data_IF_043306407843
#
_entry.id   IF_043306407843
#
_cell.length_a   1.000
_cell.length_b   1.000
_cell.length_c   1.000
_cell.angle_alpha   90.00
_cell.angle_beta   90.00
_cell.angle_gamma   90.00
#
_symmetry.space_group_name_H-M   'P 1'
#
loop_
_entity.id
_entity.type
_entity.pdbx_description
1 polymer ?
#
# COMPACT_ATOMS: atom_id res chain seq x y z
N UNK A 1 -24.60 -55.99 -27.83
CA UNK A 1 -23.59 -56.69 -27.91
C UNK A 1 -22.56 -56.47 -28.39
N UNK A 2 -21.46 -55.80 -27.83
CA UNK A 2 -20.68 -55.74 -26.23
C UNK A 2 -19.11 -55.85 -26.44
N UNK A 3 -19.18 -54.52 -26.12
CA UNK A 3 -17.33 -53.97 -25.83
C UNK A 3 -16.34 -54.19 -26.84
N UNK A 4 -15.24 -53.25 -26.78
CA UNK A 4 -14.20 -52.78 -25.46
C UNK A 4 -13.19 -51.88 -26.06
N UNK A 5 -13.68 -50.67 -25.55
CA UNK A 5 -12.76 -49.23 -24.53
C UNK A 5 -11.25 -49.25 -25.67
N UNK A 6 -11.18 -48.02 -25.80
CA UNK A 6 -9.86 -47.62 -26.14
C UNK A 6 -9.92 -45.84 -25.15
N UNK A 7 -9.67 -45.62 -24.01
CA UNK A 7 -9.85 -44.64 -23.09
C UNK A 7 -8.82 -44.83 -22.11
N UNK A 8 -7.26 -44.77 -22.42
CA UNK A 8 -6.68 -44.38 -20.61
C UNK A 8 -5.46 -43.54 -20.90
N UNK A 9 -5.97 -42.21 -20.91
CA UNK A 9 -4.75 -41.68 -20.98
C UNK A 9 -5.39 -40.17 -21.08
N UNK A 10 -5.96 -39.28 -19.55
CA UNK A 10 -5.30 -37.94 -19.18
C UNK A 10 -6.50 -38.04 -17.98
N UNK A 11 -6.07 -38.27 -16.77
CA UNK A 11 -7.09 -37.27 -15.82
C UNK A 11 -5.50 -36.98 -14.63
N UNK A 12 -5.23 -36.45 -14.90
CA UNK A 12 -4.63 -35.70 -13.61
C UNK A 12 -4.98 -34.19 -14.11
N UNK A 13 -5.63 -33.48 -13.91
CA UNK A 13 -6.43 -32.06 -13.89
C UNK A 13 -7.41 -31.70 -12.45
N UNK A 14 -7.39 -32.92 -11.81
CA UNK A 14 -7.87 -32.25 -10.65
C UNK A 14 -7.29 -31.32 -9.46
N UNK A 15 -6.94 -30.42 -9.58
CA UNK A 15 -6.76 -29.29 -8.43
C UNK A 15 -7.28 -27.89 -9.30
N UNK A 16 -7.99 -27.49 -8.02
CA UNK A 16 -8.34 -26.06 -8.94
C UNK A 16 -10.24 -26.42 -9.51
N UNK A 17 -10.83 -26.47 -8.32
CA UNK A 17 -12.17 -26.11 -8.45
C UNK A 17 -12.41 -24.69 -8.16
N UNK A 18 -12.33 -23.77 -9.39
CA UNK A 18 -12.64 -22.58 -9.53
C UNK A 18 -13.87 -22.25 -8.48
N UNK A 19 -13.58 -21.05 -6.88
CA UNK A 19 -14.47 -20.94 -6.73
C UNK A 19 -15.29 -19.46 -7.50
N UNK A 20 -16.26 -19.53 -7.28
CA UNK A 20 -17.59 -18.31 -8.34
C UNK A 20 -16.87 -17.04 -8.50
N UNK A 21 -16.14 -16.61 -9.35
CA UNK A 21 -15.94 -15.31 -9.35
C UNK A 21 -17.14 -14.76 -10.51
N UNK A 22 -16.81 -13.06 -9.73
CA UNK A 22 -18.27 -12.39 -11.13
C UNK A 22 -17.18 -11.35 -11.62
N UNK A 23 -17.92 -11.51 -12.97
CA UNK A 23 -17.41 -10.08 -13.97
C UNK A 23 -17.88 -8.97 -14.21
N UNK A 24 -17.29 -7.98 -14.01
CA UNK A 24 -18.05 -6.79 -14.05
C UNK A 24 -17.05 -5.84 -15.14
N UNK A 25 -18.16 -5.68 -16.40
CA UNK A 25 -17.63 -4.87 -17.50
C UNK A 25 -17.67 -3.66 -17.60
N UNK A 26 -17.01 -2.73 -18.14
CA UNK A 26 -17.17 -1.05 -17.84
C UNK A 26 -16.12 -0.38 -18.18
N UNK A 27 -16.31 0.90 -18.95
CA UNK A 27 -15.77 1.60 -20.04
C UNK A 27 -14.25 0.74 -20.64
N UNK A 28 -14.55 -0.29 -21.65
CA UNK A 28 -13.82 -1.34 -22.11
C UNK A 28 -12.77 -1.78 -21.65
N UNK A 29 -13.32 -2.23 -19.72
CA UNK A 29 -12.56 -2.96 -19.30
C UNK A 29 -12.70 -4.26 -18.28
N UNK A 30 -12.38 -5.34 -18.04
CA UNK A 30 -13.01 -6.74 -17.63
C UNK A 30 -12.31 -6.90 -16.69
N UNK A 31 -13.23 -6.65 -14.97
CA UNK A 31 -12.52 -7.13 -14.05
C UNK A 31 -13.53 -8.25 -13.01
N UNK A 32 -12.44 -9.36 -13.24
CA UNK A 32 -12.62 -10.25 -12.42
C UNK A 32 -12.91 -10.46 -10.91
N UNK A 33 -13.36 -10.13 -10.03
CA UNK A 33 -13.87 -9.98 -8.57
C UNK A 33 -14.41 -11.57 -7.44
N UNK A 34 -14.44 -11.55 -6.60
CA UNK A 34 -15.02 -12.15 -5.59
C UNK A 34 -15.69 -11.48 -5.09
N UNK A 35 -17.24 -11.71 -5.13
CA UNK A 35 -17.99 -10.43 -4.63
C UNK A 35 -18.72 -11.10 -2.92
N UNK A 36 -18.97 -9.86 -2.60
CA UNK A 36 -18.95 -9.77 -1.06
C UNK A 36 -19.88 -8.53 -1.33
N UNK A 37 -20.79 -8.99 -0.03
CA UNK A 37 -22.04 -8.14 0.28
C UNK A 37 -21.96 -7.79 1.84
N UNK A 38 -21.59 -5.87 2.12
CA UNK A 38 -21.44 -5.33 3.20
C UNK A 38 -22.97 -5.33 3.36
N UNK A 39 -22.87 -5.70 5.02
CA UNK A 39 -24.11 -5.75 6.02
C UNK A 39 -24.65 -3.95 5.86
N UNK A 40 -24.11 -3.43 6.05
CA UNK A 40 -24.40 -1.88 6.01
C UNK A 40 -23.21 -0.71 5.09
N UNK A 41 -23.68 -0.10 4.29
CA UNK A 41 -22.87 1.31 3.80
C UNK A 41 -22.88 2.30 4.63
N UNK A 42 -21.99 2.83 5.19
CA UNK A 42 -21.88 3.90 5.39
C UNK A 42 -21.37 5.55 5.26
N UNK A 43 -21.75 6.59 5.33
CA UNK A 43 -21.85 7.84 4.83
C UNK A 43 -21.46 8.63 3.61
N UNK A 44 -20.53 8.44 2.90
CA UNK A 44 -19.58 8.82 1.37
C UNK A 44 -19.71 7.79 0.63
N UNK A 45 -19.98 6.29 1.07
CA UNK A 45 -20.23 5.08 0.47
C UNK A 45 -21.12 5.11 -0.43
N UNK A 46 -22.43 6.11 -0.16
CA UNK A 46 -23.34 5.86 -0.63
C UNK A 46 -23.37 6.36 -2.12
N UNK A 47 -22.41 7.38 -2.36
CA UNK A 47 -22.05 8.17 -3.49
C UNK A 47 -21.45 7.36 -4.57
N UNK A 48 -20.93 6.03 -3.86
CA UNK A 48 -19.66 5.91 -4.53
C UNK A 48 -20.39 5.13 -6.23
N UNK A 49 -19.57 5.67 -7.25
CA UNK A 49 -20.48 5.19 -8.67
C UNK A 49 -19.25 4.47 -9.43
N UNK A 50 -18.77 3.03 -9.64
CA UNK A 50 -17.96 2.00 -10.29
C UNK A 50 -17.29 2.60 -11.54
N UNK A 51 -18.77 3.03 -12.57
CA UNK A 51 -18.30 3.76 -13.36
C UNK A 51 -17.62 4.67 -14.00
N UNK A 52 -18.16 5.99 -13.42
CA UNK A 52 -17.64 7.25 -13.34
C UNK A 52 -15.84 7.14 -12.41
N UNK A 53 -15.86 6.65 -11.24
CA UNK A 53 -14.23 6.14 -10.93
C UNK A 53 -13.54 5.76 -11.72
N UNK A 54 -14.02 4.32 -12.41
CA UNK A 54 -12.98 3.85 -13.35
C UNK A 54 -12.52 4.47 -14.44
N UNK A 55 -13.90 5.20 -15.27
CA UNK A 55 -13.54 6.03 -16.06
C UNK A 55 -12.44 6.83 -15.80
N UNK A 56 -12.44 7.95 -14.76
CA UNK A 56 -11.59 8.60 -13.97
C UNK A 56 -10.42 8.58 -13.97
N UNK A 57 -9.91 7.18 -13.29
CA UNK A 57 -8.67 6.63 -13.59
C UNK A 57 -8.14 6.45 -14.71
N UNK A 58 -9.14 5.15 -15.46
CA UNK A 58 -8.67 5.08 -16.95
C UNK A 58 -8.16 6.16 -18.10
N UNK A 59 -8.86 7.34 -17.51
CA UNK A 59 -8.70 8.76 -18.14
C UNK A 59 -7.30 9.53 -17.87
N UNK A 60 -6.98 9.43 -16.62
CA UNK A 60 -5.81 10.15 -15.66
C UNK A 60 -5.14 9.99 -15.22
N UNK A 61 -4.83 8.13 -15.23
CA UNK A 61 -3.46 7.91 -14.28
C UNK A 61 -2.34 8.17 -14.62
N UNK A 62 -2.04 8.54 -16.08
CA UNK A 62 -0.88 9.86 -16.20
C UNK A 62 -0.51 10.75 -15.47
N UNK A 63 -1.86 11.18 -15.11
CA UNK A 63 -1.46 12.58 -13.79
C UNK A 63 -0.92 12.54 -13.13
N UNK A 64 -0.91 11.38 -12.31
CA UNK A 64 0.25 10.84 -11.29
C UNK A 64 1.23 10.82 -12.05
N UNK A 65 2.30 10.53 -12.79
CA UNK A 65 3.69 11.10 -13.32
C UNK A 65 3.87 12.60 -13.39
N UNK A 66 3.19 13.86 -13.98
CA UNK A 66 2.89 15.04 -13.53
C UNK A 66 3.23 15.65 -12.34
N UNK A 67 2.11 14.95 -11.53
CA UNK A 67 1.78 15.43 -10.70
C UNK A 67 3.28 15.37 -9.15
N UNK A 68 3.87 13.74 -9.46
CA UNK A 68 4.82 13.30 -8.87
C UNK A 68 6.15 14.06 -9.44
N UNK A 69 6.29 14.64 -10.66
CA UNK A 69 7.24 15.16 -11.14
C UNK A 69 7.51 16.93 -10.65
N UNK A 70 6.11 17.44 -10.42
CA UNK A 70 6.21 18.83 -9.76
C UNK A 70 6.08 18.39 -8.32
N UNK A 71 5.92 17.59 -8.01
CA UNK A 71 6.21 17.52 -6.68
C UNK A 71 8.06 17.22 -5.97
N UNK A 72 8.39 16.67 -6.84
CA UNK A 72 10.10 16.39 -6.97
C UNK A 72 10.88 18.40 -7.23
N UNK A 73 9.93 18.75 -8.18
CA UNK A 73 10.61 19.89 -8.48
C UNK A 73 10.08 21.37 -6.95
N UNK A 74 8.57 21.08 -6.57
CA UNK A 74 8.10 22.03 -5.78
C UNK A 74 9.14 21.47 -4.41
N UNK A 75 9.63 20.36 -4.18
CA UNK A 75 10.52 19.83 -2.78
C UNK A 75 12.06 20.70 -2.81
N UNK A 76 12.54 20.42 -4.14
CA UNK A 76 13.42 21.41 -4.48
C UNK A 76 13.71 22.60 -4.04
N UNK A 77 12.40 23.50 -5.11
CA UNK A 77 12.33 24.96 -5.17
C UNK A 77 11.88 25.13 -3.53
N UNK A 78 11.25 24.60 -2.76
CA UNK A 78 10.79 25.28 -1.01
C UNK A 78 12.18 24.98 -0.12
N UNK A 79 12.97 23.68 -0.39
CA UNK A 79 14.36 23.83 0.15
C UNK A 79 15.04 24.90 0.25
N UNK A 80 15.11 25.38 -1.03
CA UNK A 80 16.11 26.85 -1.59
C UNK A 80 15.72 27.62 -0.63
N UNK A 81 14.05 28.12 -0.95
CA UNK A 81 13.69 29.24 -0.38
C UNK A 81 13.89 28.86 1.01
N UNK A 82 14.05 28.21 1.64
CA UNK A 82 13.59 27.81 3.48
C UNK A 82 15.16 28.19 3.29
N UNK A 83 16.34 27.72 3.02
CA UNK A 83 17.48 28.10 3.37
C UNK A 83 17.93 29.62 4.38
N UNK A 84 17.36 30.43 3.05
CA UNK A 84 17.51 31.62 3.64
C UNK A 84 16.51 32.11 5.16
N UNK A 85 15.45 30.92 5.55
CA UNK A 85 14.27 31.27 6.45
C UNK A 85 14.31 30.64 8.33
N UNK A 86 13.77 31.11 8.77
CA UNK A 86 13.36 30.34 10.36
C UNK A 86 12.74 29.29 10.01
N UNK A 87 12.57 28.06 10.70
CA UNK A 87 11.96 26.68 10.88
C UNK A 87 10.45 27.19 11.09
N UNK A 88 9.70 26.92 10.60
CA UNK A 88 7.95 27.11 11.11
C UNK A 88 7.78 26.30 12.39
N UNK A 89 7.09 26.32 12.98
CA UNK A 89 6.50 25.76 14.68
C UNK A 89 5.17 25.48 14.00
N UNK A 90 4.57 24.72 13.58
CA UNK A 90 3.40 24.14 12.88
C UNK A 90 2.91 23.11 13.95
N UNK A 91 3.14 23.02 15.17
CA UNK A 91 2.88 22.25 15.90
C UNK A 91 1.43 21.40 15.75
N UNK A 92 0.07 22.26 16.10
CA UNK A 92 -1.15 21.98 15.80
C UNK A 92 -1.52 21.80 14.50
N UNK A 93 -0.86 22.31 13.57
CA UNK A 93 -1.38 21.62 11.93
C UNK A 93 -0.83 20.55 11.81
N UNK A 94 0.32 20.12 12.59
CA UNK A 94 1.11 18.57 12.03
C UNK A 94 -0.01 17.51 12.87
N UNK A 95 -0.32 17.84 14.41
CA UNK A 95 -1.11 17.46 15.06
C UNK A 95 -2.43 17.38 14.58
N UNK A 96 -3.29 18.09 13.93
CA UNK A 96 -4.32 17.96 13.04
C UNK A 96 -3.97 16.66 11.75
N UNK A 97 -3.10 17.16 10.66
CA UNK A 97 -2.96 16.58 9.49
C UNK A 97 -2.72 14.85 10.29
N UNK A 98 -2.11 14.69 10.72
CA UNK A 98 -1.30 13.04 11.58
C UNK A 98 -2.64 12.23 11.81
N UNK A 99 -3.43 12.91 12.86
CA UNK A 99 -4.54 12.87 13.47
C UNK A 99 -5.36 12.40 13.00
N UNK A 100 -5.86 13.38 11.52
CA UNK A 100 -6.88 13.05 10.42
C UNK A 100 -6.26 11.96 9.68
N UNK A 101 -4.95 11.97 8.88
CA UNK A 101 -4.51 10.56 8.38
C UNK A 101 -4.44 9.54 9.04
N UNK A 102 -4.17 9.45 10.99
CA UNK A 102 -4.36 8.26 11.50
C UNK A 102 -5.75 7.76 11.31
N UNK A 103 -6.96 8.32 11.73
CA UNK A 103 -8.30 8.59 11.38
C UNK A 103 -9.10 7.77 10.36
N UNK A 104 -8.53 8.41 9.20
CA UNK A 104 -8.70 7.81 7.57
C UNK A 104 -8.32 6.51 7.87
N UNK A 105 -7.09 6.28 8.01
CA UNK A 105 -6.14 5.11 8.05
C UNK A 105 -6.93 4.03 9.17
N UNK A 106 -7.25 4.47 10.47
CA UNK A 106 -8.13 3.30 10.89
C UNK A 106 -9.50 2.59 10.61
N UNK A 107 -10.24 4.09 9.86
CA UNK A 107 -11.44 3.85 9.19
C UNK A 107 -11.19 2.78 8.03
N UNK A 108 -10.30 3.06 6.83
CA UNK A 108 -10.12 2.31 6.39
C UNK A 108 -9.59 1.14 6.16
N UNK A 109 -8.36 0.62 7.20
CA UNK A 109 -8.24 -0.67 7.85
C UNK A 109 -9.72 -1.75 8.38
N UNK A 110 -10.56 -0.51 9.33
CA UNK A 110 -11.50 -1.34 9.43
C UNK A 110 -12.51 -1.40 8.39
N UNK A 111 -13.13 -1.11 7.43
CA UNK A 111 -13.80 -0.75 6.12
C UNK A 111 -13.62 -1.62 5.08
N UNK A 112 -12.59 -1.67 5.02
CA UNK A 112 -11.99 -2.35 3.83
C UNK A 112 -11.50 -3.70 4.59
N UNK A 113 -10.87 -3.90 5.85
CA UNK A 113 -10.95 -5.24 6.75
C UNK A 113 -12.11 -6.47 6.32
N UNK A 114 -13.10 -5.48 6.47
CA UNK A 114 -14.49 -6.52 6.47
C UNK A 114 -14.77 -7.56 4.96
N UNK A 115 -14.16 -6.78 4.28
CA UNK A 115 -13.87 -7.81 3.15
C UNK A 115 -12.38 -8.19 2.82
N UNK A 116 -11.62 -7.70 3.19
CA UNK A 116 -10.34 -8.78 3.46
C UNK A 116 -10.26 -10.15 4.35
N UNK A 117 -10.60 -9.83 5.48
CA UNK A 117 -11.19 -10.90 6.14
C UNK A 117 -12.12 -11.76 6.11
N UNK A 118 -12.88 -11.44 5.39
CA UNK A 118 -14.32 -12.72 4.90
C UNK A 118 -13.47 -13.27 4.02
N UNK A 119 -12.34 -12.62 2.74
CA UNK A 119 -11.95 -13.30 2.00
C UNK A 119 -11.21 -14.71 2.42
N UNK A 120 -10.22 -14.26 3.40
CA UNK A 120 -9.30 -15.25 3.60
C UNK A 120 -10.04 -16.17 4.28
N UNK A 121 -10.96 -15.82 5.21
CA UNK A 121 -11.49 -17.25 5.77
C UNK A 121 -12.52 -17.65 4.70
N UNK A 122 -13.28 -17.39 3.98
CA UNK A 122 -14.37 -18.11 3.58
C UNK A 122 -14.08 -18.53 1.83
N UNK A 123 -12.36 -18.07 1.50
CA UNK A 123 -12.37 -19.01 0.16
C UNK A 123 -10.67 -19.20 0.35
N UNK A 124 -10.19 -19.73 -0.55
CA UNK A 124 -8.94 -20.28 -0.86
C UNK A 124 -8.29 -18.93 -1.11
N UNK A 125 -6.94 -19.24 -0.59
CA UNK A 125 -5.86 -18.30 -0.69
C UNK A 125 -5.58 -17.38 -2.16
N UNK A 126 -5.49 -18.55 -3.40
CA UNK A 126 -5.50 -18.43 -4.29
C UNK A 126 -6.45 -16.84 -4.99
N UNK A 127 -8.12 -17.13 -4.17
CA UNK A 127 -8.91 -16.59 -4.84
C UNK A 127 -8.68 -14.98 -4.41
N UNK A 128 -7.98 -14.75 -2.82
CA UNK A 128 -7.40 -12.81 -2.37
C UNK A 128 -6.57 -12.33 -3.13
N UNK A 129 -6.07 -13.26 -4.02
CA UNK A 129 -4.55 -12.82 -4.64
C UNK A 129 -5.01 -12.64 -6.03
N UNK A 130 -5.83 -13.46 -6.66
CA UNK A 130 -6.19 -13.09 -8.21
C UNK A 130 -7.96 -12.40 -8.39
N UNK A 131 -8.58 -12.35 -7.58
CA UNK A 131 -9.88 -11.86 -7.78
C UNK A 131 -10.25 -10.80 -6.94
N UNK A 132 -10.54 -9.56 -7.93
CA UNK A 132 -10.49 -8.26 -6.93
C UNK A 132 -11.37 -8.46 -6.20
N UNK A 133 -11.45 -7.22 -5.52
CA UNK A 133 -12.61 -6.71 -5.06
C UNK A 133 -14.02 -6.05 -5.77
N UNK A 134 -15.41 -6.65 -5.00
CA UNK A 134 -16.01 -5.98 -5.66
C UNK A 134 -16.32 -4.48 -6.57
N UNK A 135 -16.18 -4.41 -7.13
CA UNK A 135 -16.10 -2.94 -8.09
C UNK A 135 -17.80 -2.10 -7.29
N UNK A 136 -18.94 -2.52 -7.12
CA UNK A 136 -19.70 -1.61 -6.67
C UNK A 136 -19.80 -1.79 -5.15
N UNK A 137 -18.74 -2.30 -4.26
CA UNK A 137 -18.86 -2.30 -2.89
C UNK A 137 -18.02 -1.16 -2.34
N UNK A 138 -17.80 -0.93 -0.86
CA UNK A 138 -17.72 0.01 -0.42
C UNK A 138 -16.28 -0.50 -0.15
N UNK A 139 -15.85 -1.68 -0.39
CA UNK A 139 -13.97 -1.79 -0.70
C UNK A 139 -13.35 -1.26 -1.89
N UNK A 140 -14.05 -1.00 -2.89
CA UNK A 140 -13.96 -0.58 -4.24
C UNK A 140 -13.93 1.23 -3.58
N UNK A 141 -14.61 1.95 -3.00
CA UNK A 141 -14.91 2.99 -2.62
C UNK A 141 -13.21 3.22 -1.58
N UNK A 142 -12.77 2.37 -0.56
CA UNK A 142 -12.02 2.92 0.01
C UNK A 142 -10.96 2.72 -0.85
N UNK A 143 -10.83 1.92 -1.57
CA UNK A 143 -9.35 1.71 -2.67
C UNK A 143 -8.88 2.86 -3.20
N UNK A 144 -10.32 3.51 -3.81
CA UNK A 144 -10.31 4.97 -4.32
C UNK A 144 -9.88 5.86 -3.35
N UNK A 145 -10.53 5.74 -2.34
CA UNK A 145 -9.89 6.59 -1.63
C UNK A 145 -8.14 6.29 -1.15
N UNK A 146 -7.73 5.18 -1.04
CA UNK A 146 -6.44 5.15 -0.81
C UNK A 146 -5.48 5.37 -1.91
N UNK A 147 -6.09 5.61 -3.19
CA UNK A 147 -5.16 6.27 -4.66
C UNK A 147 -5.19 7.64 -4.19
N UNK A 148 -6.07 8.77 -3.97
CA UNK A 148 -6.13 9.47 -3.37
C UNK A 148 -5.44 9.93 -2.35
N UNK A 149 -5.48 9.37 -0.98
CA UNK A 149 -4.68 9.33 0.05
C UNK A 149 -3.22 10.23 -0.64
N UNK A 150 -2.66 8.81 -1.44
CA UNK A 150 -0.95 9.53 -2.15
C UNK A 150 -1.01 10.80 -2.45
N UNK A 151 -2.12 11.49 -2.77
CA UNK A 151 -1.61 12.83 -3.22
C UNK A 151 -1.68 13.45 -1.80
N UNK A 152 -2.36 13.35 -0.79
CA UNK A 152 -2.68 14.03 0.38
C UNK A 152 -1.31 13.73 1.11
N UNK A 153 -0.65 12.51 0.92
CA UNK A 153 0.60 12.43 2.15
C UNK A 153 1.86 12.83 1.16
N UNK A 154 1.71 13.71 0.29
CA UNK A 154 2.68 14.40 -0.33
C UNK A 154 2.95 15.61 0.51
N UNK A 155 1.86 15.82 1.36
CA UNK A 155 2.33 17.03 1.97
C UNK A 155 3.50 17.31 3.47
N UNK A 156 3.27 15.64 3.48
CA UNK A 156 4.14 14.62 4.89
C UNK A 156 5.49 15.85 4.44
N UNK A 157 5.81 15.69 3.10
CA UNK A 157 7.30 16.02 2.67
C UNK A 157 7.58 17.57 2.65
N UNK A 158 6.24 18.30 2.52
CA UNK A 158 6.16 19.76 2.22
C UNK A 158 6.13 20.02 4.16
N UNK A 159 5.36 19.14 4.60
CA UNK A 159 5.74 19.78 6.13
C UNK A 159 7.17 19.83 6.87
N UNK A 160 8.12 18.67 6.72
CA UNK A 160 9.10 18.36 6.56
C UNK A 160 10.09 19.53 6.51
N UNK A 161 10.61 19.88 4.95
CA UNK A 161 10.88 21.18 4.35
C UNK A 161 10.93 22.43 5.17
N UNK A 162 8.74 22.87 5.09
CA UNK A 162 9.72 23.94 5.88
C UNK A 162 9.44 24.04 7.12
N UNK A 163 9.68 22.86 8.04
CA UNK A 163 10.21 22.80 9.42
C UNK A 163 11.73 22.34 9.12
N UNK A 164 12.60 22.53 8.10
CA UNK A 164 14.09 22.34 7.68
C UNK A 164 14.50 20.94 8.74
N UNK A 165 14.07 19.39 8.27
CA UNK A 165 13.98 18.83 8.91
C UNK A 165 14.64 17.65 7.56
N UNK A 166 15.40 17.43 7.66
CA UNK A 166 16.54 16.44 6.35
C UNK A 166 15.04 15.51 5.87
N UNK A 167 14.90 16.31 4.60
CA UNK A 167 14.21 14.66 3.85
C UNK A 167 15.13 13.56 2.84
N UNK A 168 15.23 12.35 3.40
CA UNK A 168 15.90 11.26 2.78
C UNK A 168 15.62 10.71 1.66
N UNK A 169 16.32 10.33 1.03
CA UNK A 169 15.72 10.04 -0.26
C UNK A 169 14.85 8.76 -0.16
N UNK A 170 14.86 8.06 0.78
CA UNK A 170 13.54 6.85 1.04
C UNK A 170 12.57 7.66 1.05
N UNK A 171 12.23 8.93 1.74
CA UNK A 171 11.16 9.09 2.03
C UNK A 171 10.55 9.68 0.44
N UNK A 172 10.76 10.79 -0.05
CA UNK A 172 10.67 11.35 -1.60
C UNK A 172 10.47 10.40 -2.34
N UNK A 173 11.51 9.26 -2.56
CA UNK A 173 10.52 8.53 -3.48
C UNK A 173 10.04 7.19 -3.65
N UNK A 174 9.93 7.11 -2.36
CA UNK A 174 8.63 6.46 -1.72
C UNK A 174 7.61 7.17 -2.03
N UNK A 175 6.95 8.47 -1.45
CA UNK A 175 5.78 9.05 -2.14
C UNK A 175 5.89 9.16 -3.32
N UNK A 176 6.65 9.65 -4.23
CA UNK A 176 6.68 9.79 -5.59
C UNK A 176 6.13 8.83 -6.61
N UNK A 177 6.74 7.47 -6.29
CA UNK A 177 6.72 6.16 -6.87
C UNK A 177 5.30 5.62 -6.18
N UNK A 178 4.98 5.35 -5.09
CA UNK A 178 3.34 5.19 -5.16
C UNK A 178 2.57 5.96 -5.48
N UNK A 179 2.83 7.31 -5.59
CA UNK A 179 1.52 8.07 -6.11
C UNK A 179 1.13 6.88 -7.67
N UNK A 180 2.25 7.23 -8.46
CA UNK A 180 1.96 6.81 -9.52
C UNK A 180 1.44 5.61 -10.18
N UNK A 181 2.24 4.33 -9.13
CA UNK A 181 2.03 3.10 -8.82
C UNK A 181 0.38 2.88 -8.85
N UNK A 182 0.10 3.30 -7.47
CA UNK A 182 -1.22 3.31 -6.99
C UNK A 182 -2.16 3.49 -7.94
N UNK A 183 -2.52 5.00 -8.92
CA UNK A 183 -3.03 5.31 -10.42
C UNK A 183 -3.06 4.72 -11.12
N UNK A 184 -2.02 3.86 -11.41
CA UNK A 184 -1.67 2.90 -12.30
C UNK A 184 -2.98 1.74 -12.25
N UNK A 185 -2.54 1.21 -10.69
CA UNK A 185 -2.80 0.04 -10.68
C UNK A 185 -4.50 0.36 -10.38
N UNK A 186 -5.33 1.43 -10.07
CA UNK A 186 -6.52 1.62 -9.87
C UNK A 186 -7.08 1.54 -10.83
N UNK A 187 -6.48 1.40 -12.11
CA UNK A 187 -7.18 1.55 -13.66
C UNK A 187 -7.69 -0.59 -13.70
N UNK A 188 -6.64 -0.98 -13.08
CA UNK A 188 -6.58 -2.58 -13.31
C UNK A 188 -7.87 -3.29 -12.10
N UNK A 189 -8.05 -2.23 -11.33
CA UNK A 189 -8.19 -2.41 -9.81
C UNK A 189 -7.66 -3.89 -9.30
N UNK A 190 -6.11 -3.74 -8.96
CA UNK A 190 -5.43 -5.23 -8.79
C UNK A 190 -5.52 -6.20 -7.92
N UNK A 191 -5.85 -7.65 -8.03
CA UNK A 191 -6.62 -8.22 -6.89
C UNK A 191 -5.24 -8.11 -6.00
N UNK A 192 -4.16 -8.24 -5.87
CA UNK A 192 -3.33 -8.71 -5.29
C UNK A 192 -3.12 -6.86 -4.33
N UNK A 193 -3.71 -5.96 -4.90
CA UNK A 193 -4.16 -4.32 -4.77
C UNK A 193 -4.80 -4.67 -3.32
N UNK A 194 -5.49 -5.77 -2.98
CA UNK A 194 -6.74 -6.02 -1.72
C UNK A 194 -5.39 -6.16 -0.65
N UNK A 195 -4.21 -7.18 -0.72
CA UNK A 195 -3.30 -7.31 0.53
C UNK A 195 -2.23 -6.00 0.71
N UNK A 196 -2.10 -5.04 -0.51
CA UNK A 196 -1.14 -4.07 -0.38
C UNK A 196 -2.15 -2.37 0.54
N UNK A 197 -3.22 -2.41 -0.10
CA UNK A 197 -3.80 -1.81 0.70
C UNK A 197 -4.35 -1.69 2.04
N UNK A 198 -4.79 -2.64 2.36
CA UNK A 198 -4.72 -3.79 3.82
C UNK A 198 -4.16 -3.31 4.69
N UNK A 199 -2.68 -3.72 4.50
CA UNK A 199 -1.65 -3.54 5.14
C UNK A 199 -1.11 -2.38 5.48
N UNK A 200 -1.08 -1.49 4.08
CA UNK A 200 -0.54 -0.03 4.11
C UNK A 200 -1.83 0.53 5.40
N UNK A 201 -3.09 0.47 4.74
CA UNK A 201 -3.97 1.27 6.00
C UNK A 201 -3.67 0.58 7.75
N UNK A 202 -3.47 -0.25 7.88
CA UNK A 202 -3.08 -0.88 8.97
C UNK A 202 -1.89 -0.31 9.44
N UNK A 203 -1.02 -0.30 8.95
CA UNK A 203 0.71 0.11 9.31
C UNK A 203 0.52 1.88 9.05
N UNK A 204 -0.34 2.47 8.69
CA UNK A 204 -0.35 3.71 8.20
C UNK A 204 -1.13 4.56 9.69
N UNK A 205 -2.45 3.64 9.81
CA UNK A 205 -2.76 4.22 11.40
C UNK A 205 -1.68 4.29 12.24
N UNK A 206 -1.00 3.21 12.46
CA UNK A 206 0.05 2.98 13.81
C UNK A 206 1.11 4.24 13.34
N UNK A 207 1.71 4.62 11.87
CA UNK A 207 2.43 5.51 11.85
C UNK A 207 2.22 6.99 11.76
N UNK A 208 0.78 7.27 11.65
CA UNK A 208 0.29 8.75 11.62
C UNK A 208 0.03 8.92 13.06
N UNK A 209 -0.61 7.83 13.59
CA UNK A 209 -0.86 7.64 14.98
C UNK A 209 0.37 8.33 16.46
N UNK A 210 1.68 7.67 16.02
CA UNK A 210 2.74 7.59 16.78
C UNK A 210 3.43 8.82 15.97
N UNK A 211 3.19 9.68 14.56
CA UNK A 211 2.95 11.03 14.65
C UNK A 211 2.69 11.82 15.07
N UNK A 212 1.42 11.70 14.92
CA UNK A 212 0.72 12.86 15.76
C UNK A 212 1.18 12.86 17.15
N UNK A 213 1.07 11.92 18.13
CA UNK A 213 1.51 12.20 19.59
C UNK A 213 2.92 12.70 19.74
N UNK A 214 3.67 11.93 19.07
CA UNK A 214 5.24 13.17 18.74
C UNK A 214 4.79 14.29 18.58
N UNK A 215 3.99 14.91 17.19
CA UNK A 215 3.72 16.24 17.15
C UNK A 215 3.33 17.07 18.62
N UNK A 216 3.13 15.91 19.74
CA UNK A 216 2.67 17.24 21.70
C UNK A 216 3.98 17.26 21.75
N UNK A 217 4.86 16.83 21.38
CA UNK A 217 6.32 17.10 22.19
C UNK A 217 6.80 16.10 23.03
N UNK A 218 5.67 14.77 22.99
CA UNK A 218 5.97 14.07 24.02
C UNK A 218 7.29 13.24 23.81
N UNK A 219 8.19 12.66 24.09
CA UNK A 219 8.82 11.75 23.47
C UNK A 219 8.95 10.30 23.83
N UNK A 220 8.15 9.72 23.46
CA UNK A 220 8.04 8.40 22.95
C UNK A 220 9.16 7.23 22.91
N UNK A 221 8.79 5.98 23.61
CA UNK A 221 10.39 5.03 23.56
C UNK A 221 10.99 4.88 22.63
N UNK A 222 12.14 4.72 22.41
CA UNK A 222 12.77 4.37 21.24
C UNK A 222 11.93 2.89 20.40
N UNK A 223 11.62 2.22 21.89
CA UNK A 223 10.81 0.61 21.24
C UNK A 223 9.75 0.81 20.21
N UNK A 224 8.90 1.44 20.08
CA UNK A 224 7.90 2.02 19.43
C UNK A 224 8.39 2.55 18.26
N UNK A 225 8.83 3.40 18.40
CA UNK A 225 10.02 3.58 16.61
C UNK A 225 10.61 2.97 15.83
N UNK A 226 11.14 1.72 16.55
CA UNK A 226 11.77 0.63 16.27
C UNK A 226 10.33 -0.70 15.64
N UNK A 227 9.35 -0.48 16.34
CA UNK A 227 7.84 -1.17 16.44
C UNK A 227 7.47 -0.89 14.49
N UNK A 228 7.28 0.37 14.73
CA UNK A 228 7.00 1.17 13.72
C UNK A 228 7.58 0.65 12.35
N UNK A 229 8.57 1.00 12.17
CA UNK A 229 9.71 0.93 10.92
C UNK A 229 9.78 -0.58 11.06
N UNK A 230 9.77 -1.90 12.02
CA UNK A 230 9.70 -3.31 11.86
C UNK A 230 8.56 -3.41 10.86
N UNK A 231 7.67 -2.68 11.01
CA UNK A 231 6.03 -3.67 10.66
C UNK A 231 5.81 -3.11 9.36
N UNK A 232 6.44 -1.57 8.82
CA UNK A 232 6.80 -1.09 7.70
C UNK A 232 7.44 -2.05 6.82
N UNK A 233 8.85 -2.43 7.45
CA UNK A 233 9.67 -3.24 6.45
C UNK A 233 9.06 -4.85 6.23
N UNK A 234 8.36 -5.44 7.54
CA UNK A 234 7.57 -6.81 7.16
C UNK A 234 6.49 -6.26 6.23
N UNK A 235 5.87 -5.27 5.68
CA UNK A 235 4.70 -5.05 4.67
C UNK A 235 5.48 -5.03 3.46
N UNK A 236 6.76 -4.37 3.17
CA UNK A 236 7.38 -4.58 2.10
C UNK A 236 7.61 -6.17 1.26
N UNK A 237 8.74 -6.86 2.91
CA UNK A 237 8.54 -8.75 2.48
C UNK A 237 7.43 -9.19 2.19
N UNK A 238 6.28 -9.28 2.71
CA UNK A 238 5.03 -9.67 2.61
C UNK A 238 4.37 -9.31 1.13
N UNK A 239 4.79 -8.07 0.65
CA UNK A 239 4.78 -7.50 -0.54
C UNK A 239 5.14 -8.14 -1.89
N UNK A 240 6.48 -8.58 -1.55
CA UNK A 240 7.32 -9.13 -2.59
C UNK A 240 6.70 -10.61 -2.42
N UNK A 241 6.34 -11.05 -1.19
CA UNK A 241 6.03 -12.71 -1.29
C UNK A 241 4.54 -12.71 -2.12
N UNK A 242 3.51 -12.03 -1.88
CA UNK A 242 2.53 -11.85 -2.60
C UNK A 242 2.91 -11.87 -4.19
N UNK A 243 3.79 -11.08 -4.40
CA UNK A 243 4.52 -10.39 -6.09
C UNK A 243 4.61 -11.72 -6.33
N UNK A 244 5.60 -12.13 -5.85
CA UNK A 244 6.21 -13.52 -6.43
C UNK A 244 5.10 -14.29 -6.53
N UNK A 245 4.06 -15.02 -5.73
CA UNK A 245 3.38 -16.21 -5.57
C UNK A 245 1.84 -15.74 -6.80
N UNK A 246 1.87 -14.28 -7.08
CA UNK A 246 0.77 -14.23 -8.59
C UNK A 246 1.69 -14.71 -9.13
N UNK A 247 3.23 -14.22 -9.72
CA UNK A 247 3.70 -14.42 -10.78
C UNK A 247 3.51 -16.12 -11.33
N UNK A 248 4.10 -16.78 -9.93
CA UNK A 248 4.08 -18.52 -9.59
C UNK A 248 2.73 -18.98 -10.76
N UNK A 249 1.16 -18.60 -9.92
CA UNK A 249 0.19 -18.62 -10.53
C UNK A 249 -0.35 -17.94 -11.63
N UNK A 250 0.27 -16.90 -12.12
CA UNK A 250 0.13 -16.51 -13.66
C UNK A 250 1.04 -17.82 -14.59
N UNK A 251 2.42 -17.85 -13.95
CA UNK A 251 3.09 -18.75 -15.01
C UNK A 251 2.74 -20.06 -15.24
N UNK A 252 1.51 -20.57 -14.46
CA UNK A 252 1.11 -22.03 -13.92
C UNK A 252 -0.43 -22.03 -15.00
N UNK A 253 -1.07 -20.90 -15.44
CA UNK A 253 -2.21 -20.70 -16.22
C UNK A 253 -3.55 -19.91 -15.40
N UNK A 254 -3.06 -19.53 -14.06
CA UNK A 254 -4.09 -19.10 -13.41
C UNK A 254 -5.14 -17.99 -13.54
N UNK A 255 -5.85 -17.60 -13.87
CA UNK A 255 -6.57 -15.95 -14.48
C UNK A 255 -5.90 -15.54 -13.17
N UNK A 256 -5.55 -14.39 -13.00
CA UNK A 256 -5.78 -13.54 -11.84
C UNK A 256 -6.10 -11.78 -12.33
N UNK A 257 -6.31 -10.85 -11.57
CA UNK A 257 -6.81 -9.88 -12.28
C UNK A 257 -5.86 -8.88 -12.07
N UNK A 258 -4.75 -8.97 -12.47
CA UNK A 258 -3.73 -7.96 -12.73
C UNK A 258 -2.79 -8.45 -14.16
N UNK A 259 -2.33 -7.19 -14.68
CA UNK A 259 -1.54 -7.64 -15.99
C UNK A 259 -0.02 -7.98 -15.37
N UNK A 260 0.94 -8.24 -16.30
CA UNK A 260 1.94 -8.76 -16.00
C UNK A 260 3.02 -7.31 -16.26
N UNK A 261 2.73 -6.59 -16.84
CA UNK A 261 3.54 -5.13 -16.72
C UNK A 261 3.09 -4.24 -14.88
N UNK A 262 1.85 -4.56 -15.34
CA UNK A 262 1.51 -4.16 -13.71
C UNK A 262 2.31 -4.71 -12.55
N UNK A 263 2.26 -5.91 -12.55
CA UNK A 263 2.82 -7.12 -11.59
C UNK A 263 4.17 -7.22 -12.03
N UNK A 264 5.11 -6.68 -12.89
CA UNK A 264 6.56 -6.12 -12.96
C UNK A 264 6.50 -5.14 -12.68
N UNK A 265 5.87 -4.03 -12.86
CA UNK A 265 6.42 -2.74 -12.03
C UNK A 265 6.08 -3.01 -10.28
N UNK A 266 4.81 -3.51 -9.83
CA UNK A 266 4.68 -3.95 -8.59
C UNK A 266 6.03 -4.53 -8.24
N UNK A 267 6.32 -5.53 -8.36
CA UNK A 267 7.45 -6.33 -7.48
C UNK A 267 8.81 -5.14 -8.08
N UNK A 268 9.21 -5.10 -8.87
CA UNK A 268 10.18 -4.20 -8.83
C UNK A 268 10.34 -2.87 -7.78
N UNK A 269 9.38 -2.36 -7.88
CA UNK A 269 8.59 -1.31 -6.33
C UNK A 269 8.69 -1.96 -4.96
N UNK A 270 8.21 -2.90 -4.46
CA UNK A 270 8.23 -3.46 -3.14
C UNK A 270 9.63 -4.34 -3.21
N UNK A 271 10.26 -4.76 -4.03
CA UNK A 271 12.10 -5.25 -3.94
C UNK A 271 12.64 -4.05 -3.79
N UNK A 272 12.31 -2.72 -4.43
CA UNK A 272 12.93 -1.53 -4.17
C UNK A 272 13.01 -1.22 -2.41
N UNK A 273 12.06 -0.93 -2.12
CA UNK A 273 11.33 -0.27 -1.02
C UNK A 273 11.59 -1.58 0.47
N UNK A 274 12.00 -2.77 -0.13
CA UNK A 274 12.47 -3.88 0.97
C UNK A 274 14.11 -4.04 0.96
N UNK A 275 14.48 -3.34 0.48
CA UNK A 275 16.06 -2.97 0.21
C UNK A 275 16.27 -1.50 0.76
N UNK A 276 15.40 -0.57 0.89
CA UNK A 276 15.51 0.24 1.35
C UNK A 276 15.46 0.61 2.58
N UNK A 277 14.38 -0.11 2.80
CA UNK A 277 13.98 0.03 4.53
C UNK A 277 14.84 -0.92 5.78
N UNK A 278 14.98 -1.89 4.67
CA UNK A 278 16.12 -2.62 5.76
C UNK A 278 17.70 -2.00 5.90
N UNK A 279 18.05 -1.29 4.65
CA UNK A 279 18.77 -0.67 5.10
C UNK A 279 18.94 0.54 6.12
N UNK A 280 17.84 1.50 5.95
CA UNK A 280 16.98 2.45 6.86
C UNK A 280 16.99 1.25 8.58
N UNK A 281 16.60 0.46 8.20
CA UNK A 281 16.55 -0.32 9.62
C UNK A 281 17.78 -0.74 10.52
N UNK A 282 18.22 -1.30 9.46
CA UNK A 282 20.18 -1.70 10.24
C UNK A 282 20.37 -0.62 10.40
N UNK A 283 20.42 0.99 9.87
CA UNK A 283 21.71 1.98 10.03
C UNK A 283 20.82 2.71 11.10
N UNK A 284 19.47 2.87 11.05
CA UNK A 284 18.96 3.19 12.57
C UNK A 284 19.14 2.94 14.17
N UNK A 285 18.64 1.60 13.64
CA UNK A 285 19.02 0.46 14.65
C UNK A 285 19.75 -0.50 15.54
N UNK A 286 20.40 -1.16 14.25
CA UNK A 286 21.20 -2.28 14.57
C UNK A 286 22.32 -1.37 14.89
N UNK A 287 23.68 -0.64 13.56
CA UNK A 287 24.55 -0.42 13.98
C UNK A 287 24.60 0.98 15.00
N UNK A 288 23.63 1.64 15.07
CA UNK A 288 23.65 2.58 16.40
C UNK A 288 23.84 2.17 17.80
N UNK A 289 22.99 0.67 17.84
CA UNK A 289 23.33 0.32 19.06
C UNK A 289 24.62 -0.24 19.48
N UNK A 290 25.11 -0.40 18.35
CA UNK A 290 26.80 -1.49 18.26
C UNK A 290 27.56 -0.39 18.86
N UNK A 291 27.82 0.25 18.23
CA UNK A 291 28.21 2.18 18.63
C UNK A 291 28.16 2.33 20.49
N UNK A 292 26.95 2.83 20.59
CA UNK A 292 26.33 2.43 22.28
C UNK A 292 26.99 1.70 22.90
N UNK A 293 26.75 0.16 22.63
CA UNK A 293 27.22 -0.71 23.11
C UNK A 293 28.72 -0.49 23.55
N UNK A 294 29.21 -0.40 22.44
CA UNK A 294 30.90 -0.24 22.63
C UNK A 294 31.71 0.95 23.44
N UNK A 295 31.03 2.04 23.08
CA UNK A 295 30.94 3.40 23.99
C UNK A 295 31.14 2.98 25.55
N UNK A 296 29.97 2.34 26.00
CA UNK A 296 29.45 1.41 27.49
C UNK A 296 30.43 0.49 27.99
N UNK A 297 31.26 -0.03 27.19
CA UNK A 297 31.94 -1.16 27.12
C UNK A 297 33.36 -0.82 27.57
N UNK A 298 33.53 0.50 26.56
CA UNK A 298 34.90 1.36 27.22
C UNK A 298 35.06 2.13 28.32
N UNK A 299 34.12 2.84 28.49
CA UNK A 299 34.14 3.48 29.72
C UNK A 299 33.94 2.55 30.91
N UNK A 300 33.71 1.56 30.97
CA UNK A 300 34.10 0.14 32.40
C UNK A 300 35.21 -0.12 31.99
N UNK A 301 35.88 0.10 31.20
CA UNK A 301 37.32 -0.65 31.17
C UNK A 301 38.42 0.48 31.46
N UNK A 302 38.29 1.86 31.71
CA UNK A 302 38.61 2.51 32.57
C UNK A 302 38.03 3.06 33.94
#
# INVERSE_FOLDING_TARGET
>A
MGGVAWSRLSDKRHFFTMSSHAVWSGNGHTILYAPFVYKNVVGPEHFWNPDAVHAFFARHWSSSIYLALGYVVIINVMQRVMENRKPFSMRWILLLWNGTLAVFSMMGTWRFGLEFFNMLTTRPFTDSVCFSVDPSGPASFWACMFAFSKIAELGDTLFLVLRKRPVIFLHWYHHAVVLIYCWHSAVELTAAGRWFIWMNYFVHSIMYTYYAVVSTGVRLPKRLSMTVTALQTTQMLIGVVISVYVLFLKLNGAVCQQSFDNLAICFAIYASFLILFSKFFNTAYLVKREKITKIKSAEKAD
#
